data_IF_088712143266
#
_entry.id   IF_088712143266
#
_cell.length_a   1.000
_cell.length_b   1.000
_cell.length_c   1.000
_cell.angle_alpha   90.00
_cell.angle_beta   90.00
_cell.angle_gamma   90.00
#
_symmetry.space_group_name_H-M   'P 1'
#
loop_
_entity.id
_entity.type
_entity.pdbx_description
1 polymer ?
#
# COMPACT_ATOMS: atom_id res chain seq x y z
N UNK A 1 -52.56 -5.44 -8.85
CA UNK A 1 -51.26 -5.96 -9.56
C UNK A 1 -50.44 -6.65 -8.24
N UNK A 2 -49.85 -7.74 -7.99
CA UNK A 2 -49.03 -8.34 -6.50
C UNK A 2 -47.68 -7.91 -6.75
N UNK A 3 -47.01 -7.63 -6.27
CA UNK A 3 -45.46 -7.84 -5.58
C UNK A 3 -44.32 -8.35 -6.16
N UNK A 4 -43.17 -8.01 -6.45
CA UNK A 4 -41.65 -8.14 -6.18
C UNK A 4 -41.08 -8.64 -4.76
N UNK A 5 -41.22 -8.80 -4.17
CA UNK A 5 -40.35 -8.18 -3.07
C UNK A 5 -38.74 -9.13 -2.96
N UNK A 6 -37.99 -8.12 -3.38
CA UNK A 6 -36.60 -8.70 -3.89
C UNK A 6 -36.65 -9.62 -2.31
N UNK A 7 -36.08 -10.78 -3.14
CA UNK A 7 -36.10 -11.56 -1.67
C UNK A 7 -34.08 -11.34 -1.68
N UNK A 8 -33.87 -11.20 -1.00
CA UNK A 8 -32.62 -11.25 0.00
C UNK A 8 -32.07 -12.64 0.09
N UNK A 9 -31.41 -13.47 -1.57
CA UNK A 9 -31.34 -14.96 -1.15
C UNK A 9 -30.26 -15.23 0.09
N UNK A 10 -30.35 -16.24 0.54
CA UNK A 10 -29.47 -17.13 1.32
C UNK A 10 -27.61 -17.15 1.12
N UNK A 11 -27.63 -17.21 -0.23
CA UNK A 11 -26.86 -17.25 -0.91
C UNK A 11 -25.89 -16.04 -1.05
N UNK A 12 -26.14 -15.28 -0.82
CA UNK A 12 -25.55 -13.88 -1.15
C UNK A 12 -24.84 -13.88 0.39
N UNK A 13 -25.46 -14.02 1.62
CA UNK A 13 -24.74 -13.95 2.66
C UNK A 13 -23.48 -14.77 3.21
N UNK A 14 -23.77 -16.23 2.39
CA UNK A 14 -23.12 -17.13 2.54
C UNK A 14 -21.57 -16.75 1.73
N UNK A 15 -22.00 -16.28 0.43
CA UNK A 15 -20.90 -15.83 -0.54
C UNK A 15 -20.09 -14.31 0.05
N UNK A 16 -21.09 -13.98 0.71
CA UNK A 16 -20.42 -12.46 1.61
C UNK A 16 -19.39 -13.15 2.74
N UNK A 17 -19.91 -13.73 3.71
CA UNK A 17 -18.87 -14.44 4.70
C UNK A 17 -17.89 -15.07 4.04
N UNK A 18 -17.74 -15.96 2.99
CA UNK A 18 -16.79 -16.96 2.60
C UNK A 18 -15.53 -15.55 2.14
N UNK A 19 -15.80 -14.46 1.00
CA UNK A 19 -15.15 -13.75 0.53
C UNK A 19 -14.84 -12.91 2.00
N UNK A 20 -15.26 -12.44 2.53
CA UNK A 20 -14.38 -11.62 3.77
C UNK A 20 -13.27 -11.89 4.40
N UNK A 21 -13.75 -13.69 5.25
CA UNK A 21 -13.01 -14.18 5.39
C UNK A 21 -11.29 -14.58 4.50
N UNK A 22 -11.31 -14.43 3.15
CA UNK A 22 -10.59 -14.45 2.79
C UNK A 22 -9.97 -13.41 2.12
N UNK A 23 -10.39 -11.62 2.44
CA UNK A 23 -9.93 -10.79 2.39
C UNK A 23 -9.37 -10.41 3.70
N UNK A 24 -9.63 -10.79 5.52
CA UNK A 24 -9.53 -11.16 6.38
C UNK A 24 -7.79 -11.58 6.68
N UNK A 25 -7.96 -13.12 6.29
CA UNK A 25 -6.78 -14.21 5.84
C UNK A 25 -5.77 -13.27 4.78
N UNK A 26 -6.23 -12.52 4.08
CA UNK A 26 -4.95 -11.97 3.08
C UNK A 26 -4.19 -10.61 3.47
N UNK A 27 -5.14 -9.83 4.67
CA UNK A 27 -4.85 -8.63 5.10
C UNK A 27 -4.11 -8.81 6.67
N UNK A 28 -4.31 -10.17 6.74
CA UNK A 28 -3.03 -10.37 8.57
C UNK A 28 -2.73 -11.33 7.85
N UNK A 29 -2.29 -11.55 6.71
CA UNK A 29 -0.89 -12.04 6.01
C UNK A 29 0.02 -11.18 5.40
N UNK A 30 -0.61 -10.00 4.97
CA UNK A 30 -0.05 -8.90 4.51
C UNK A 30 0.39 -8.03 5.46
N UNK A 31 0.17 -7.81 6.56
CA UNK A 31 0.50 -6.37 7.85
C UNK A 31 1.54 -7.77 8.25
N UNK A 32 1.32 -8.87 8.80
CA UNK A 32 2.11 -9.54 9.38
C UNK A 32 4.09 -9.81 8.46
N UNK A 33 3.42 -9.46 6.88
CA UNK A 33 4.95 -9.04 6.26
C UNK A 33 5.48 -8.12 6.37
N UNK A 34 4.30 -6.46 6.31
CA UNK A 34 4.50 -5.23 6.51
C UNK A 34 5.28 -5.06 7.92
N UNK A 35 5.58 -5.73 8.82
CA UNK A 35 5.45 -5.47 9.81
C UNK A 35 6.83 -5.92 10.15
N UNK A 36 7.55 -6.73 9.13
CA UNK A 36 9.24 -6.83 9.31
C UNK A 36 9.87 -5.83 8.55
N UNK A 37 8.99 -5.17 7.71
CA UNK A 37 10.00 -4.24 6.79
C UNK A 37 10.86 -3.49 7.44
N UNK A 38 10.12 -2.32 8.60
CA UNK A 38 11.33 -1.53 8.90
C UNK A 38 12.60 -2.19 9.54
N UNK A 39 12.66 -3.28 9.72
CA UNK A 39 14.16 -4.31 10.06
C UNK A 39 14.52 -4.59 8.64
N UNK A 40 13.45 -4.72 7.60
CA UNK A 40 14.32 -5.30 6.05
C UNK A 40 14.97 -3.39 5.59
N UNK A 41 14.26 -3.06 5.96
CA UNK A 41 14.96 -1.38 5.21
C UNK A 41 16.48 -0.72 5.77
N UNK A 42 16.14 -0.79 7.45
CA UNK A 42 16.99 -0.43 8.56
C UNK A 42 18.83 -0.47 7.92
N UNK A 43 18.94 0.87 7.55
CA UNK A 43 20.85 1.18 7.02
C UNK A 43 21.32 1.24 9.00
N UNK A 44 20.81 1.84 9.38
CA UNK A 44 21.00 2.31 10.86
C UNK A 44 20.02 2.07 11.88
N UNK A 45 19.95 2.57 13.23
CA UNK A 45 18.81 2.21 13.99
C UNK A 45 17.98 3.62 13.78
N UNK A 46 18.12 5.06 13.43
CA UNK A 46 17.18 5.68 14.13
C UNK A 46 16.16 5.41 12.28
N UNK A 47 16.36 4.40 11.43
CA UNK A 47 15.40 4.06 10.05
C UNK A 47 14.60 3.11 10.49
N UNK A 48 14.58 2.24 11.93
CA UNK A 48 13.66 1.41 12.18
C UNK A 48 11.90 2.58 12.47
N UNK A 49 12.58 3.54 13.64
CA UNK A 49 11.26 4.45 13.76
C UNK A 49 10.73 4.79 12.32
N UNK A 50 11.62 5.42 11.71
CA UNK A 50 11.33 6.44 10.31
C UNK A 50 10.65 4.65 9.37
N UNK A 51 10.82 3.85 9.28
CA UNK A 51 10.27 2.38 8.63
C UNK A 51 8.67 2.86 9.32
N UNK A 52 8.51 2.46 10.70
CA UNK A 52 7.32 2.33 11.45
C UNK A 52 6.49 3.38 10.95
N UNK A 53 6.57 5.02 11.17
CA UNK A 53 5.97 5.59 10.63
C UNK A 53 5.59 5.55 9.16
N UNK A 54 6.26 5.04 8.19
CA UNK A 54 6.12 5.17 6.86
C UNK A 54 4.74 3.81 6.97
N UNK A 55 4.74 2.67 7.48
CA UNK A 55 3.81 1.79 7.80
C UNK A 55 2.62 2.23 8.04
N UNK A 56 2.60 3.62 9.22
CA UNK A 56 1.22 3.91 8.70
C UNK A 56 0.54 4.69 7.70
N UNK A 57 1.16 4.99 7.01
CA UNK A 57 0.69 5.21 5.78
C UNK A 57 0.57 4.42 5.12
N UNK A 58 1.37 3.43 4.57
CA UNK A 58 0.91 2.48 3.93
C UNK A 58 -0.23 0.66 4.21
N UNK A 59 -0.32 0.84 5.28
CA UNK A 59 -1.30 -0.02 5.44
C UNK A 59 -2.84 0.23 5.42
N UNK A 60 -3.32 2.03 5.26
CA UNK A 60 -4.34 1.99 5.20
C UNK A 60 -4.93 1.81 3.68
N UNK A 61 -3.58 1.97 2.61
CA UNK A 61 -3.59 1.84 1.50
C UNK A 61 -3.78 0.34 0.95
N UNK A 62 -2.95 -0.14 1.46
CA UNK A 62 -3.31 -2.04 1.62
C UNK A 62 -4.54 -2.22 1.89
N UNK A 63 -5.44 -1.84 2.71
CA UNK A 63 -6.79 -2.66 3.37
C UNK A 63 -7.39 -1.84 1.66
N UNK A 64 -7.15 -0.51 1.57
CA UNK A 64 -8.17 0.36 0.27
C UNK A 64 -8.28 -1.03 -0.80
N UNK A 65 -6.67 -1.71 -1.12
CA UNK A 65 -6.26 -2.45 -1.88
C UNK A 65 -7.35 -4.01 -2.15
N UNK A 66 -7.26 -4.61 -0.85
CA UNK A 66 -8.09 -5.56 -0.20
C UNK A 66 -9.81 -5.70 -0.26
N UNK A 67 -10.59 -4.28 0.26
CA UNK A 67 -11.55 -4.78 0.94
C UNK A 67 -12.19 -3.60 -0.26
N UNK A 68 -12.19 -2.71 -0.42
CA UNK A 68 -12.72 -1.72 -2.38
C UNK A 68 -12.52 -2.06 -3.03
N UNK A 69 -11.10 -2.69 -3.68
CA UNK A 69 -10.76 -2.67 -4.86
C UNK A 69 -10.98 -3.85 -5.26
N UNK A 70 -11.03 -5.06 -4.19
CA UNK A 70 -11.06 -5.96 -3.91
C UNK A 70 -10.43 -7.20 -4.97
N UNK A 71 -9.25 -6.70 -4.72
CA UNK A 71 -7.40 -7.37 -5.45
C UNK A 71 -7.58 -9.09 -5.34
N UNK A 72 -7.32 -9.58 -6.08
CA UNK A 72 -7.27 -11.57 -5.76
C UNK A 72 -5.31 -10.83 -5.72
N UNK A 73 -5.13 -11.69 -4.71
CA UNK A 73 -4.36 -12.84 -3.67
C UNK A 73 -3.51 -12.19 -4.35
N UNK A 74 -2.83 -12.70 -6.06
CA UNK A 74 -1.40 -12.67 -6.28
C UNK A 74 -0.75 -10.65 -6.73
N UNK A 75 -2.24 -10.33 -7.12
CA UNK A 75 -2.12 -8.73 -7.79
C UNK A 75 -2.10 -8.28 -6.07
N UNK A 76 -2.43 -8.72 -5.03
CA UNK A 76 -2.18 -8.12 -3.63
C UNK A 76 -0.81 -8.13 -3.54
N UNK A 77 -0.40 -9.29 -3.72
CA UNK A 77 1.24 -9.56 -3.27
C UNK A 77 1.91 -8.56 -4.19
N UNK A 78 1.65 -8.48 -5.30
CA UNK A 78 2.52 -7.50 -6.11
C UNK A 78 2.51 -5.88 -6.09
N UNK A 79 1.28 -5.54 -5.53
CA UNK A 79 1.27 -4.60 -5.09
C UNK A 79 2.15 -4.55 -3.83
N UNK A 80 1.80 -5.42 -3.14
CA UNK A 80 2.84 -5.37 -1.37
C UNK A 80 4.47 -5.45 -2.05
N UNK A 81 4.89 -6.06 -3.03
CA UNK A 81 6.07 -6.07 -3.59
C UNK A 81 6.85 -4.65 -3.92
N UNK A 82 5.60 -4.16 -5.10
CA UNK A 82 6.65 -2.64 -5.04
C UNK A 82 6.23 -1.46 -3.58
N UNK A 83 5.54 -2.03 -3.01
CA UNK A 83 5.52 -1.03 -1.89
C UNK A 83 6.67 -0.90 -0.76
N UNK A 84 7.30 -2.29 -0.76
CA UNK A 84 8.62 -2.66 0.13
C UNK A 84 9.46 -1.81 -1.08
N UNK A 85 9.30 -2.04 -2.21
CA UNK A 85 10.50 -1.33 -2.81
C UNK A 85 10.74 0.11 -2.55
N UNK A 86 9.13 1.04 -2.28
CA UNK A 86 9.05 2.32 -2.50
C UNK A 86 9.20 2.46 -0.99
N UNK A 87 9.22 2.15 0.22
CA UNK A 87 9.90 2.29 1.48
C UNK A 87 11.27 2.11 1.66
N UNK A 88 12.08 1.28 0.50
CA UNK A 88 13.61 0.78 0.85
C UNK A 88 13.94 2.24 0.55
N UNK A 89 13.57 2.56 -1.18
CA UNK A 89 13.85 3.67 -1.48
C UNK A 89 13.82 5.13 -0.75
N UNK A 90 12.93 5.42 -0.15
CA UNK A 90 12.47 6.48 0.94
C UNK A 90 13.39 6.63 2.36
N UNK A 91 13.88 5.30 2.78
CA UNK A 91 14.95 5.07 3.61
C UNK A 91 16.22 5.43 2.96
N UNK A 92 16.26 4.63 2.00
CA UNK A 92 17.39 5.19 1.57
C UNK A 92 17.62 6.56 1.16
N UNK A 93 16.49 7.29 0.14
CA UNK A 93 16.60 8.89 0.39
C UNK A 93 16.88 9.77 1.60
N UNK A 94 16.20 9.60 2.94
CA UNK A 94 16.56 10.13 4.13
C UNK A 94 17.83 9.85 4.69
N UNK A 95 18.80 8.49 4.60
CA UNK A 95 19.78 8.48 4.48
C UNK A 95 20.68 9.13 3.78
N UNK A 96 20.49 9.15 2.71
CA UNK A 96 21.59 10.25 1.54
C UNK A 96 21.37 11.96 1.92
N UNK A 97 19.91 11.95 2.65
CA UNK A 97 19.80 13.53 2.66
C UNK A 97 19.26 13.66 4.32
N UNK A 98 20.44 14.26 5.14
CA UNK A 98 19.85 14.54 6.66
C UNK A 98 18.80 15.38 6.63
N UNK A 99 18.64 16.59 5.65
CA UNK A 99 17.35 17.13 5.79
C UNK A 99 15.93 16.35 5.62
N UNK A 100 16.34 15.43 4.68
CA UNK A 100 14.58 14.28 4.27
C UNK A 100 14.46 13.50 6.27
N UNK A 101 15.37 13.12 6.54
CA UNK A 101 15.53 12.64 7.61
C UNK A 101 14.18 13.35 8.75
N UNK A 102 14.69 14.55 9.51
CA UNK A 102 13.77 15.17 10.12
C UNK A 102 12.23 15.60 9.13
N UNK A 103 11.64 15.06 8.31
CA UNK A 103 10.35 15.24 7.97
C UNK A 103 9.80 14.16 7.81
N UNK A 104 8.22 14.49 8.46
CA UNK A 104 7.25 13.11 8.56
C UNK A 104 7.16 12.23 7.28
N UNK A 105 7.20 11.26 7.52
CA UNK A 105 6.78 9.62 6.58
C UNK A 105 5.90 10.15 5.83
N UNK A 106 4.78 10.57 5.87
CA UNK A 106 3.55 11.24 5.28
C UNK A 106 3.89 12.04 3.99
N UNK A 107 4.95 13.26 4.54
CA UNK A 107 5.34 14.17 3.35
C UNK A 107 6.47 14.12 2.95
N UNK A 108 7.04 12.92 3.35
CA UNK A 108 8.32 12.67 2.11
C UNK A 108 7.49 11.16 1.35
N UNK A 109 6.59 10.72 1.82
CA UNK A 109 5.44 9.72 0.74
C UNK A 109 5.20 10.52 -0.51
N UNK A 110 4.34 11.84 0.39
CA UNK A 110 3.76 12.39 -0.71
C UNK A 110 4.60 13.46 -1.74
N UNK A 111 6.05 13.17 -1.75
CA UNK A 111 7.02 14.43 -2.27
C UNK A 111 7.37 13.29 -3.47
N UNK A 112 7.36 11.87 -3.00
CA UNK A 112 7.59 10.81 -3.79
C UNK A 112 6.86 10.24 -4.61
N UNK A 113 5.70 10.75 -4.81
CA UNK A 113 4.45 10.30 -5.44
C UNK A 113 3.94 11.33 -6.30
N UNK A 114 3.46 11.17 -7.33
CA UNK A 114 3.17 12.02 -8.47
C UNK A 114 2.13 11.30 -9.50
N UNK A 115 1.30 12.18 -10.17
CA UNK A 115 0.06 11.45 -11.23
C UNK A 115 0.86 10.53 -12.03
N UNK A 116 2.01 10.40 -12.52
CA UNK A 116 2.63 9.98 -13.72
C UNK A 116 3.42 8.45 -12.75
N UNK A 117 3.69 8.25 -11.81
CA UNK A 117 4.44 6.99 -10.89
C UNK A 117 4.75 7.57 -9.97
N UNK A 118 5.81 6.55 -9.38
CA UNK A 118 6.49 7.05 -8.21
C UNK A 118 8.24 7.74 -8.51
N UNK A 119 9.41 7.77 -7.39
CA UNK A 119 10.46 7.64 -7.82
C UNK A 119 11.16 6.90 -8.79
N UNK A 120 12.48 7.11 -9.34
CA UNK A 120 12.93 6.27 -9.91
C UNK A 120 13.96 5.45 -8.74
N UNK A 121 13.36 3.95 -8.81
CA UNK A 121 14.01 3.07 -7.99
C UNK A 121 15.27 2.52 -7.84
N UNK A 122 16.33 2.47 -7.50
CA UNK A 122 17.69 2.34 -7.39
C UNK A 122 18.08 0.46 -7.74
N UNK A 123 16.76 -0.02 -6.72
CA UNK A 123 15.89 -1.73 -6.37
C UNK A 123 15.88 -2.14 -7.76
N UNK A 124 15.27 -1.57 -8.74
CA UNK A 124 14.50 -2.20 -10.30
C UNK A 124 15.52 -1.74 -11.37
N UNK A 125 15.84 -2.70 -12.10
CA UNK A 125 17.05 -2.99 -13.45
C UNK A 125 16.48 -3.00 -14.33
N UNK A 126 14.70 -3.37 -14.96
CA UNK A 126 14.12 -3.18 -15.20
C UNK A 126 13.10 -2.38 -16.04
N UNK A 127 13.10 -1.39 -17.34
CA UNK A 127 11.79 -0.70 -17.53
C UNK A 127 10.33 -1.24 -17.09
N UNK A 128 10.30 -2.40 -17.59
CA UNK A 128 9.14 -3.62 -16.89
C UNK A 128 8.81 -3.38 -15.97
N UNK A 129 9.98 -3.38 -14.66
CA UNK A 129 9.59 -3.24 -13.26
C UNK A 129 9.45 -1.89 -13.06
N UNK A 130 9.87 -1.09 -13.45
CA UNK A 130 9.83 0.39 -13.04
C UNK A 130 7.81 0.33 -13.67
N UNK A 131 7.69 -0.02 -14.93
CA UNK A 131 6.46 0.26 -14.88
C UNK A 131 5.44 -0.28 -13.95
N UNK A 132 5.33 -1.57 -13.81
CA UNK A 132 4.75 -1.84 -12.30
C UNK A 132 4.75 -1.25 -10.96
N UNK A 133 6.19 -0.58 -10.86
CA UNK A 133 6.07 0.35 -9.57
C UNK A 133 5.47 1.24 -9.55
N UNK A 134 5.17 2.10 -10.88
CA UNK A 134 5.04 3.42 -11.17
C UNK A 134 3.50 3.13 -11.02
N UNK A 135 2.95 1.84 -11.40
CA UNK A 135 1.47 1.75 -11.26
C UNK A 135 0.84 1.50 -9.99
N UNK A 136 1.74 0.89 -8.92
CA UNK A 136 1.49 1.44 -7.93
C UNK A 136 1.75 2.60 -7.40
N UNK A 137 2.49 3.20 -7.53
CA UNK A 137 2.45 4.30 -7.00
C UNK A 137 1.51 5.23 -7.52
N UNK A 138 0.80 5.08 -8.97
CA UNK A 138 -0.43 6.22 -9.02
C UNK A 138 -1.35 5.41 -8.56
N UNK A 139 -1.75 4.18 -8.16
CA UNK A 139 -2.94 3.72 -7.41
C UNK A 139 -2.71 4.84 -6.04
N UNK A 140 -1.48 4.61 -5.64
CA UNK A 140 -1.23 5.19 -4.01
C UNK A 140 -1.49 6.61 -4.13
N UNK A 141 -1.06 7.14 -5.13
CA UNK A 141 -1.02 8.87 -5.08
C UNK A 141 -2.40 9.22 -5.02
N UNK A 142 -2.79 8.26 -6.08
CA UNK A 142 -4.82 8.37 -6.12
C UNK A 142 -5.66 8.40 -4.89
N UNK A 143 -4.96 7.43 -4.04
CA UNK A 143 -5.78 7.21 -2.73
C UNK A 143 -5.10 8.03 -2.00
N UNK A 144 -4.33 8.77 -1.99
CA UNK A 144 -3.79 9.64 -0.37
C UNK A 144 -4.48 11.21 -1.50
N UNK A 145 -4.39 11.43 -2.47
CA UNK A 145 -5.56 12.56 -2.91
C UNK A 145 -6.71 12.47 -2.33
N UNK A 146 -7.15 11.06 -2.94
CA UNK A 146 -9.13 10.81 -2.20
C UNK A 146 -8.86 11.31 -0.81
N UNK A 147 -8.15 11.29 -0.16
CA UNK A 147 -7.92 11.46 1.57
C UNK A 147 -7.84 13.35 2.14
N UNK A 148 -7.06 13.53 1.19
CA UNK A 148 -6.93 15.22 1.36
C UNK A 148 -8.06 16.02 0.63
N UNK A 149 -8.94 15.62 0.27
CA UNK A 149 -10.14 15.97 -0.11
C UNK A 149 -11.33 16.02 0.74
N UNK A 150 -11.34 14.82 1.83
CA UNK A 150 -12.39 14.84 2.94
C UNK A 150 -12.36 16.30 3.88
N UNK A 151 -11.64 17.46 4.10
CA UNK A 151 -11.38 18.61 4.37
C UNK A 151 -12.30 20.11 3.83
#
# INVERSE_FOLDING_TARGET
MPLIKSQRSPLNKAWLKIRQREIDANLCHAFALMDKWPKAWEIDERDRRYGEDLLKELKPFVRYLAETKQLARSTLRRHLNQLFLLGGEIISTVNTHERDRHQPAARLLDKQLAPDGGPYCRHIDTDQHQRQFDSTCRQLFAFRSTLNCDH
#
